data_IF_249181594337
#
_entry.id   IF_249181594337
#
_cell.length_a   1.000
_cell.length_b   1.000
_cell.length_c   1.000
_cell.angle_alpha   90.00
_cell.angle_beta   90.00
_cell.angle_gamma   90.00
#
_symmetry.space_group_name_H-M   'P 1'
#
loop_
_entity.id
_entity.type
_entity.pdbx_description
1 polymer ?
#
# COMPACT_ATOMS: atom_id res chain seq x y z
N UNK A 1 -4.41 1.63 -1.52
CA UNK A 1 -4.35 3.71 -0.78
C UNK A 1 -5.94 3.75 -1.18
N UNK A 2 -6.61 3.60 -0.24
CA UNK A 2 -8.14 4.36 -0.67
C UNK A 2 -8.99 4.92 0.65
N UNK A 3 -8.25 4.87 1.95
CA UNK A 3 -8.58 5.70 2.86
C UNK A 3 -7.75 6.61 3.64
N UNK A 4 -8.04 7.72 4.71
CA UNK A 4 -7.42 8.46 5.36
C UNK A 4 -7.13 7.85 6.89
N UNK A 5 -6.56 8.76 8.07
CA UNK A 5 -6.16 7.98 9.04
C UNK A 5 -7.61 7.93 9.59
N UNK A 6 -8.73 9.24 9.66
CA UNK A 6 -9.99 8.96 10.27
C UNK A 6 -10.65 7.89 9.71
N UNK A 7 -10.82 7.70 8.14
CA UNK A 7 -11.91 6.58 7.52
C UNK A 7 -10.99 5.52 8.00
N UNK A 8 -9.90 4.88 8.55
CA UNK A 8 -9.39 3.74 8.71
C UNK A 8 -9.92 3.39 10.03
N UNK A 9 -10.08 4.25 11.54
CA UNK A 9 -11.05 4.28 12.01
C UNK A 9 -11.98 3.69 12.17
N UNK A 10 -13.28 3.99 11.36
CA UNK A 10 -14.53 3.52 10.87
C UNK A 10 -14.45 2.32 9.87
N UNK A 11 -13.49 2.35 9.59
CA UNK A 11 -13.49 0.68 8.41
C UNK A 11 -13.01 -0.55 9.95
N UNK A 12 -12.33 -0.25 10.34
CA UNK A 12 -11.54 -0.93 11.69
C UNK A 12 -13.09 -1.01 12.79
N UNK A 13 -13.93 -0.07 13.15
CA UNK A 13 -15.19 -0.02 14.04
C UNK A 13 -15.97 -1.04 13.34
N UNK A 14 -16.36 -1.04 12.17
CA UNK A 14 -17.09 -1.62 11.14
C UNK A 14 -16.87 -3.17 10.56
N UNK A 15 -15.57 -3.47 10.91
CA UNK A 15 -15.20 -4.51 10.69
C UNK A 15 -15.58 -5.14 12.23
N UNK A 16 -15.14 -4.85 13.36
CA UNK A 16 -15.64 -5.23 14.77
C UNK A 16 -17.10 -5.40 14.75
N UNK A 17 -17.64 -4.59 14.79
CA UNK A 17 -19.35 -4.55 14.18
C UNK A 17 -19.84 -6.18 13.46
N UNK A 18 -19.49 -5.69 12.34
CA UNK A 18 -19.73 -7.44 11.57
C UNK A 18 -19.41 -8.64 12.04
N UNK A 19 -17.74 -8.17 12.59
CA UNK A 19 -17.71 -9.43 13.18
C UNK A 19 -18.54 -10.45 14.29
N UNK A 20 -18.76 -11.62 14.19
CA UNK A 20 -19.14 -12.56 15.35
C UNK A 20 -18.61 -12.05 16.78
N UNK A 21 -19.14 -12.17 18.06
CA UNK A 21 -18.44 -12.21 19.53
C UNK A 21 -17.18 -13.50 19.18
N UNK A 22 -15.97 -13.17 19.89
CA UNK A 22 -15.14 -14.38 19.88
C UNK A 22 -14.66 -14.77 17.96
N UNK A 23 -15.08 -14.03 16.97
CA UNK A 23 -14.52 -14.37 15.77
C UNK A 23 -13.14 -13.14 15.79
N UNK A 24 -12.48 -13.38 14.43
CA UNK A 24 -10.72 -13.16 14.65
C UNK A 24 -11.31 -12.32 13.36
N UNK A 25 -10.56 -11.01 13.24
CA UNK A 25 -10.13 -10.10 12.23
C UNK A 25 -8.92 -10.04 11.43
N UNK A 26 -8.18 -10.01 10.04
CA UNK A 26 -7.17 -10.34 9.71
C UNK A 26 -6.90 -9.16 8.46
N UNK A 27 -5.97 -8.29 9.10
CA UNK A 27 -5.69 -7.43 8.17
C UNK A 27 -4.38 -7.62 7.05
N UNK A 28 -4.09 -7.37 6.10
CA UNK A 28 -2.92 -7.47 5.42
C UNK A 28 -2.98 -6.03 4.39
N UNK A 29 -1.64 -5.53 4.56
CA UNK A 29 -1.57 -4.15 4.65
C UNK A 29 -0.06 -4.17 3.54
N UNK A 30 0.60 -3.49 2.16
CA UNK A 30 1.97 -3.38 1.73
C UNK A 30 2.45 -2.55 2.19
N UNK A 31 3.75 -2.15 3.23
CA UNK A 31 4.85 -0.93 3.47
C UNK A 31 5.11 -0.73 1.92
N UNK A 32 4.82 0.37 1.43
CA UNK A 32 5.59 0.93 0.18
C UNK A 32 7.48 1.38 0.08
N UNK A 33 7.84 1.17 1.79
CA UNK A 33 8.88 1.59 1.87
C UNK A 33 10.14 0.75 1.70
N UNK A 34 10.48 0.91 0.55
CA UNK A 34 11.27 -0.53 -0.11
C UNK A 34 13.15 -0.01 0.95
N UNK A 35 13.87 -1.08 1.40
CA UNK A 35 14.91 -0.93 2.05
C UNK A 35 16.21 -0.53 0.95
N UNK A 36 15.78 -0.51 -0.53
CA UNK A 36 16.79 -0.30 -1.65
C UNK A 36 15.96 0.16 -3.12
N UNK A 37 15.68 1.11 -2.73
CA UNK A 37 14.56 1.42 -3.94
C UNK A 37 15.81 1.78 -5.07
N UNK A 38 14.88 1.50 -6.67
CA UNK A 38 15.97 2.17 -7.89
C UNK A 38 15.39 3.28 -7.94
N UNK A 39 15.77 4.50 -8.83
CA UNK A 39 15.41 5.50 -9.67
C UNK A 39 14.37 5.77 -9.84
N UNK A 40 13.96 5.02 -10.46
CA UNK A 40 12.44 4.95 -11.31
C UNK A 40 11.26 4.82 -10.40
N UNK A 41 11.50 3.71 -9.32
CA UNK A 41 10.70 3.60 -8.06
C UNK A 41 10.61 4.70 -7.26
N UNK A 42 11.85 5.05 -6.80
CA UNK A 42 11.80 6.38 -5.89
C UNK A 42 10.80 7.75 -6.52
N UNK A 43 10.91 7.82 -7.87
CA UNK A 43 9.97 8.65 -8.39
C UNK A 43 8.82 8.62 -8.78
N UNK A 44 8.06 7.30 -8.99
CA UNK A 44 6.79 6.96 -8.97
C UNK A 44 6.51 6.52 -7.42
N UNK A 45 7.13 6.42 -6.46
CA UNK A 45 6.42 6.42 -5.19
C UNK A 45 6.43 7.95 -4.87
N UNK A 46 7.21 8.68 -4.86
CA UNK A 46 7.23 10.26 -4.90
C UNK A 46 5.93 10.73 -4.82
N UNK A 47 5.48 10.84 -6.56
CA UNK A 47 4.44 11.24 -7.35
C UNK A 47 3.14 10.40 -6.69
N UNK A 48 3.12 8.97 -6.21
CA UNK A 48 1.97 8.46 -5.83
C UNK A 48 1.40 8.56 -4.23
N UNK A 49 2.52 8.76 -3.53
CA UNK A 49 2.54 9.43 -2.27
C UNK A 49 2.05 10.60 -1.99
N UNK A 50 2.83 11.77 -2.97
CA UNK A 50 2.07 13.32 -3.21
C UNK A 50 0.47 13.77 -3.21
N UNK A 51 0.57 12.56 -4.32
CA UNK A 51 -1.10 12.51 -5.04
C UNK A 51 -2.31 11.93 -3.88
N UNK A 52 -1.83 10.93 -3.37
CA UNK A 52 -2.72 10.29 -1.72
C UNK A 52 -2.84 11.50 -0.77
N UNK A 53 -1.76 11.50 -0.25
CA UNK A 53 -1.51 12.85 0.53
C UNK A 53 -2.21 14.54 0.22
N UNK A 54 -2.51 14.44 -1.24
CA UNK A 54 -3.67 15.38 -1.93
C UNK A 54 -4.60 15.56 -1.39
N UNK A 55 -5.47 13.73 -1.26
CA UNK A 55 -6.47 13.93 -1.36
C UNK A 55 -6.77 12.95 0.14
N UNK A 56 -6.20 13.42 1.25
CA UNK A 56 -6.04 13.27 2.38
C UNK A 56 -5.89 11.28 2.84
N UNK A 57 -5.45 10.42 1.61
CA UNK A 57 -5.23 9.04 2.18
C UNK A 57 -4.22 8.86 3.02
N UNK A 58 -3.83 8.08 3.60
CA UNK A 58 -2.81 7.72 4.00
C UNK A 58 -1.93 6.53 3.89
N UNK A 59 -0.79 6.45 3.25
CA UNK A 59 -0.11 5.53 2.56
C UNK A 59 0.68 5.05 3.66
N UNK A 60 1.49 5.08 4.75
CA UNK A 60 1.97 5.01 5.79
C UNK A 60 1.04 4.06 6.45
N UNK A 61 -0.49 4.24 6.36
CA UNK A 61 -1.05 3.19 7.63
C UNK A 61 -0.33 2.09 8.51
N UNK A 62 0.46 0.88 7.75
CA UNK A 62 0.72 -0.24 8.00
C UNK A 62 1.67 0.08 9.34
N UNK A 63 2.37 1.21 9.57
CA UNK A 63 3.50 1.71 10.30
C UNK A 63 2.62 1.81 11.52
N UNK A 64 1.26 2.23 11.62
CA UNK A 64 0.62 2.99 12.64
C UNK A 64 -1.06 2.04 12.77
N UNK A 65 -0.95 0.73 12.20
CA UNK A 65 -1.89 -0.15 12.01
C UNK A 65 -2.54 -0.34 13.06
N UNK A 66 -1.86 -0.93 14.06
CA UNK A 66 -2.10 -1.22 15.67
C UNK A 66 -2.80 -0.35 16.11
N UNK A 67 -2.32 0.93 15.87
CA UNK A 67 -3.38 1.77 16.84
C UNK A 67 -4.89 1.70 16.93
N UNK A 68 -5.37 1.55 15.56
CA UNK A 68 -6.75 0.89 15.58
C UNK A 68 -7.72 -0.09 16.01
N UNK A 69 -6.68 -1.15 16.58
CA UNK A 69 -7.33 -2.52 17.11
C UNK A 69 -6.89 -2.62 19.12
N UNK A 70 -6.88 -1.61 19.38
CA UNK A 70 -7.12 -0.82 20.97
C UNK A 70 -8.36 -1.95 21.80
N UNK A 71 -9.29 -1.72 21.30
CA UNK A 71 -10.41 -2.17 21.51
C UNK A 71 -10.47 -3.83 21.61
N UNK A 72 -9.03 -4.62 20.82
CA UNK A 72 -9.29 -6.06 20.65
C UNK A 72 -8.69 -6.43 21.45
N UNK A 73 -8.75 -8.07 21.67
CA UNK A 73 -7.61 -8.67 22.79
C UNK A 73 -7.12 -9.41 21.58
N UNK A 74 -6.09 -9.90 22.01
CA UNK A 74 -4.97 -10.97 21.04
C UNK A 74 -4.30 -10.45 19.96
N UNK A 75 -4.23 -9.23 19.87
CA UNK A 75 -3.88 -8.74 18.53
C UNK A 75 -2.15 -8.90 18.40
N UNK A 76 -1.95 -9.63 17.12
CA UNK A 76 -0.76 -10.03 16.95
C UNK A 76 -0.30 -9.00 15.68
N UNK A 77 0.80 -8.93 15.50
CA UNK A 77 1.70 -8.09 14.39
C UNK A 77 2.98 -8.95 13.62
N UNK A 78 2.76 -9.30 12.13
CA UNK A 78 4.17 -9.58 12.18
C UNK A 78 4.35 -9.38 10.29
N UNK A 79 5.16 -8.71 10.02
CA UNK A 79 5.75 -8.83 8.95
C UNK A 79 6.52 -9.12 8.20
N UNK A 80 6.32 -9.50 6.89
CA UNK A 80 7.36 -10.34 5.85
C UNK A 80 7.56 -9.80 5.14
N UNK A 81 9.14 -10.33 5.00
CA UNK A 81 9.80 -9.13 3.69
C UNK A 81 10.09 -9.89 2.56
N UNK A 82 9.88 -9.70 1.59
CA UNK A 82 9.86 -9.82 0.35
C UNK A 82 10.79 -9.11 -0.60
N UNK A 83 11.40 -9.91 -1.61
CA UNK A 83 12.75 -9.55 -2.64
C UNK A 83 11.65 -9.41 -3.61
N UNK A 84 12.50 -8.28 -4.40
CA UNK A 84 12.02 -7.73 -5.63
C UNK A 84 13.33 -8.13 -6.62
N UNK A 85 12.72 -9.17 -7.72
CA UNK A 85 13.70 -9.24 -8.89
C UNK A 85 14.96 -10.31 -8.27
N UNK A 86 15.16 -10.04 -7.30
CA UNK A 86 16.58 -11.23 -6.68
C UNK A 86 16.64 -12.46 -6.96
N UNK A 87 14.97 -13.61 -6.86
CA UNK A 87 15.11 -14.71 -6.40
C UNK A 87 13.69 -15.35 -8.03
N UNK A 88 13.73 -16.10 -7.95
CA UNK A 88 12.64 -16.81 -8.72
C UNK A 88 10.71 -16.07 -7.66
N UNK A 89 10.74 -16.11 -6.62
CA UNK A 89 9.66 -15.35 -6.09
C UNK A 89 9.78 -13.43 -6.43
N UNK A 90 10.86 -13.33 -6.41
CA UNK A 90 11.10 -11.69 -6.43
C UNK A 90 10.68 -11.31 -7.78
N UNK A 91 11.19 -12.15 -8.82
CA UNK A 91 11.02 -11.94 -9.93
C UNK A 91 9.01 -11.86 -10.40
N UNK A 92 8.20 -12.90 -9.57
CA UNK A 92 6.95 -12.50 -9.33
C UNK A 92 6.51 -11.24 -9.01
N UNK A 93 6.99 -11.14 -7.55
CA UNK A 93 6.89 -9.74 -6.91
C UNK A 93 7.12 -8.81 -7.73
N UNK A 94 8.46 -8.62 -8.74
CA UNK A 94 8.42 -7.89 -9.60
C UNK A 94 7.46 -7.02 -10.60
N UNK A 95 6.68 -8.70 -11.59
CA UNK A 95 6.06 -8.40 -12.20
C UNK A 95 4.66 -7.75 -11.89
N UNK A 96 4.53 -8.66 -10.47
CA UNK A 96 3.17 -8.11 -9.93
C UNK A 96 2.94 -6.44 -9.96
N UNK A 97 4.42 -5.90 -9.51
CA UNK A 97 4.37 -4.45 -8.79
C UNK A 97 3.89 -3.72 -10.37
N UNK A 98 4.83 -4.15 -11.71
CA UNK A 98 5.06 -3.84 -12.61
C UNK A 98 3.66 -3.75 -13.37
N UNK A 99 2.88 -4.96 -13.57
CA UNK A 99 1.51 -4.63 -13.56
C UNK A 99 0.24 -3.77 -13.20
N UNK A 100 0.61 -3.61 -11.76
CA UNK A 100 -0.43 -3.13 -10.69
C UNK A 100 0.37 -1.47 -11.79
N UNK A 101 1.80 -0.83 -11.30
CA UNK A 101 2.07 0.16 -11.85
C UNK A 101 1.37 0.40 -13.71
N UNK A 102 1.27 -0.85 -14.51
CA UNK A 102 1.06 -0.20 -15.50
C UNK A 102 -0.69 0.03 -15.69
N UNK A 103 -1.36 -1.17 -15.51
CA UNK A 103 -3.10 -0.59 -14.55
C UNK A 103 -3.41 1.00 -14.13
N UNK A 104 -2.41 1.42 -13.49
CA UNK A 104 -2.67 3.11 -13.22
C UNK A 104 -1.45 4.23 -14.21
N UNK A 105 -1.41 3.77 -15.03
CA UNK A 105 -0.45 4.32 -16.28
C UNK A 105 -1.36 5.86 -15.75
N UNK A 106 -2.68 6.10 -16.46
CA UNK A 106 -3.89 6.75 -16.66
C UNK A 106 -3.72 8.12 -15.53
N UNK A 107 -4.01 7.58 -14.36
CA UNK A 107 -3.43 8.72 -12.86
C UNK A 107 -2.23 8.79 -12.89
N UNK A 108 -0.41 8.11 -12.74
CA UNK A 108 0.61 8.08 -12.60
C UNK A 108 1.22 8.95 -13.31
N UNK A 109 0.83 8.57 -14.68
CA UNK A 109 1.20 9.51 -15.23
C UNK A 109 1.35 10.92 -15.93
N UNK A 110 0.22 10.96 -15.78
CA UNK A 110 0.00 12.66 -15.46
C UNK A 110 1.07 13.57 -14.42
N UNK A 111 0.79 12.60 -13.01
CA UNK A 111 1.50 13.59 -12.11
C UNK A 111 3.25 13.21 -12.19
N UNK A 112 3.51 12.50 -13.03
CA UNK A 112 4.99 12.37 -13.32
C UNK A 112 5.50 13.41 -14.48
N UNK A 113 4.43 13.94 -15.36
CA UNK A 113 4.56 15.51 -16.44
C UNK A 113 4.82 14.19 -17.34
N UNK A 114 4.21 12.90 -17.64
CA UNK A 114 5.13 11.89 -18.70
C UNK A 114 3.03 11.97 -19.86
N UNK A 115 3.07 11.34 -20.48
CA UNK A 115 2.23 10.78 -21.35
C UNK A 115 2.53 9.28 -21.15
N UNK A 116 1.11 8.46 -21.23
CA UNK A 116 0.84 6.93 -20.83
C UNK A 116 2.56 6.03 -21.88
N UNK A 117 2.64 6.52 -22.92
CA UNK A 117 3.85 5.41 -23.47
C UNK A 117 5.02 5.95 -23.18
N UNK A 118 5.41 7.04 -23.16
CA UNK A 118 6.40 7.29 -21.85
C UNK A 118 6.58 6.72 -20.68
N UNK A 119 5.68 6.75 -19.47
CA UNK A 119 5.28 5.93 -18.34
C UNK A 119 5.50 4.63 -18.52
N UNK A 120 5.30 3.82 -19.71
CA UNK A 120 5.18 2.28 -20.27
C UNK A 120 6.24 1.78 -20.31
N UNK A 121 7.68 2.31 -20.59
CA UNK A 121 8.63 2.23 -20.94
C UNK A 121 9.94 2.74 -19.66
N UNK A 122 9.55 3.17 -18.87
CA UNK A 122 9.86 3.26 -17.23
C UNK A 122 10.47 1.84 -16.44
#
# INVERSE_FOLDING_TARGET
>A
MAFSREEWGHVVEELIRVTKPGGFIELFEIDPNYKQPGPSYERIYKSITALCESRGIDVNVVNHLEDFFGSLENVHSESLEVTYGWNKFGELTAQSFRLMALAMTEKIAPELGMNPNQYQQL
#
